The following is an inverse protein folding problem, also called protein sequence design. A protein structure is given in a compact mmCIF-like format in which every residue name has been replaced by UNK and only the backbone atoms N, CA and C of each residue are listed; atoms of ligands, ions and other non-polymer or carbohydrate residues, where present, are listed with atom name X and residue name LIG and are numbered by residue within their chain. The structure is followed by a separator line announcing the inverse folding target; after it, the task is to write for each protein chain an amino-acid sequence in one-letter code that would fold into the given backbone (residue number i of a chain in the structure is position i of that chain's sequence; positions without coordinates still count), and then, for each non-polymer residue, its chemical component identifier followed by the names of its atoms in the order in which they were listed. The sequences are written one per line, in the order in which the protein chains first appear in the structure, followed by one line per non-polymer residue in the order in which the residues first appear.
data_IF_391466676254
#
_entry.id   IF_391466676254
#
_cell.length_a   1.000
_cell.length_b   1.000
_cell.length_c   1.000
_cell.angle_alpha   90.00
_cell.angle_beta   90.00
_cell.angle_gamma   90.00
#
_symmetry.space_group_name_H-M   'P 1'
#
loop_
_entity.id
_entity.type
_entity.pdbx_description
1 polymer ?
#
# COMPACT_ATOMS: atom_id res chain seq x y z
N UNK A 1 2.83 -19.56 -17.02
CA UNK A 1 2.64 -20.16 -16.23
C UNK A 1 3.46 -20.01 -15.20
N UNK A 2 3.04 -19.42 -13.94
CA UNK A 2 4.11 -19.54 -12.72
C UNK A 2 3.78 -20.02 -11.32
N UNK A 3 4.14 -20.99 -10.74
CA UNK A 3 3.84 -21.84 -9.44
C UNK A 3 4.23 -21.13 -8.40
N UNK A 4 3.93 -20.41 -7.56
CA UNK A 4 4.18 -19.98 -6.10
C UNK A 4 4.24 -21.19 -5.24
N UNK A 5 5.55 -21.39 -4.66
CA UNK A 5 5.50 -22.35 -3.34
C UNK A 5 6.01 -21.22 -2.01
N UNK A 6 4.69 -21.50 -1.17
CA UNK A 6 4.34 -20.48 0.49
C UNK A 6 4.67 -21.94 0.92
N UNK A 7 5.36 -21.27 2.14
CA UNK A 7 5.42 -21.61 3.65
C UNK A 7 3.58 -21.93 4.33
N UNK A 8 3.53 -23.32 4.80
CA UNK A 8 2.35 -23.17 5.26
C UNK A 8 1.42 -22.44 6.45
N UNK A 9 1.33 -21.15 6.25
CA UNK A 9 1.12 -19.92 7.41
C UNK A 9 0.68 -18.98 6.24
N UNK A 10 -0.61 -18.65 6.89
CA UNK A 10 -1.45 -17.79 7.01
C UNK A 10 -0.77 -15.98 6.75
N UNK A 11 0.19 -15.91 6.50
CA UNK A 11 1.06 -14.30 6.26
C UNK A 11 0.84 -14.08 4.81
N UNK A 12 -0.04 -12.75 4.76
CA UNK A 12 0.64 -11.73 3.33
C UNK A 12 0.92 -10.57 3.84
N UNK A 13 1.09 -9.57 2.27
CA UNK A 13 1.37 -8.26 2.73
C UNK A 13 0.42 -7.19 3.60
N UNK A 14 -0.94 -7.25 3.95
CA UNK A 14 -1.65 -7.04 4.65
C UNK A 14 -1.15 -7.47 6.49
N UNK A 15 -0.63 -9.04 6.45
CA UNK A 15 -0.13 -8.87 8.31
C UNK A 15 0.95 -7.95 8.38
N UNK A 16 1.98 -8.24 7.34
CA UNK A 16 3.05 -7.05 7.62
C UNK A 16 3.03 -5.79 7.45
N UNK A 17 2.04 -5.13 6.43
CA UNK A 17 1.69 -3.77 7.05
C UNK A 17 0.73 -3.47 8.72
N UNK A 18 0.26 -4.36 8.71
CA UNK A 18 -0.28 -4.27 10.34
C UNK A 18 0.41 -3.98 11.57
N UNK A 19 1.33 -5.35 11.10
CA UNK A 19 2.59 -5.29 12.08
C UNK A 19 3.86 -3.92 12.56
N UNK A 20 3.68 -3.28 10.94
CA UNK A 20 4.88 -2.41 11.22
C UNK A 20 3.99 -1.17 11.71
N UNK A 21 2.81 -0.61 11.56
CA UNK A 21 2.09 0.42 12.33
C UNK A 21 2.06 0.18 13.30
N UNK A 22 2.00 -1.02 13.71
CA UNK A 22 1.64 -1.21 15.34
C UNK A 22 2.80 -1.47 15.71
N UNK A 23 4.02 -1.67 15.74
CA UNK A 23 5.20 -2.01 16.20
C UNK A 23 6.21 -0.73 16.39
N UNK A 24 5.91 0.58 15.28
CA UNK A 24 6.47 1.64 15.51
C UNK A 24 5.39 2.70 15.50
N UNK A 25 4.17 2.19 16.20
CA UNK A 25 2.96 3.25 16.09
C UNK A 25 3.10 4.54 15.64
N UNK A 26 3.19 4.02 13.92
CA UNK A 26 2.58 4.85 12.95
C UNK A 26 1.61 5.86 13.11
N UNK A 27 1.50 7.07 13.17
CA UNK A 27 0.65 8.19 12.55
C UNK A 27 0.07 8.22 11.61
N UNK A 28 0.80 7.55 10.49
CA UNK A 28 0.56 7.79 8.94
C UNK A 28 1.05 7.16 8.22
N UNK A 29 1.04 6.51 6.60
CA UNK A 29 1.48 6.00 5.87
C UNK A 29 0.93 5.65 4.33
N UNK A 30 1.45 5.50 3.56
CA UNK A 30 1.41 5.29 2.33
C UNK A 30 1.61 3.94 1.58
N UNK A 31 0.45 2.93 1.11
CA UNK A 31 0.77 1.52 0.45
C UNK A 31 0.72 2.11 -1.28
N UNK A 32 1.65 1.63 -1.97
CA UNK A 32 1.57 1.52 -3.43
C UNK A 32 1.73 0.18 -3.66
N UNK A 33 1.21 -0.53 -4.30
CA UNK A 33 0.85 -1.59 -5.19
C UNK A 33 0.08 -1.66 -6.91
N UNK A 34 0.23 -2.69 -7.18
CA UNK A 34 -0.28 -3.03 -8.27
C UNK A 34 -0.60 -4.22 -8.66
N UNK A 35 -0.31 -5.40 -8.02
CA UNK A 35 -0.69 -6.63 -8.11
C UNK A 35 -2.05 -7.44 -7.09
N UNK A 36 -2.37 -8.72 -7.01
CA UNK A 36 -3.38 -9.22 -6.39
C UNK A 36 -2.98 -9.34 -5.24
N UNK A 37 -2.08 -9.55 -4.53
CA UNK A 37 -1.31 -9.56 -3.48
C UNK A 37 -1.76 -8.23 -2.43
N UNK A 38 -1.35 -7.02 -3.50
CA UNK A 38 -1.50 -5.58 -2.63
C UNK A 38 -2.63 -5.48 -1.93
N UNK A 39 -3.78 -5.99 -2.43
CA UNK A 39 -5.10 -6.37 -2.04
C UNK A 39 -4.94 -6.00 -0.37
N UNK A 40 -4.59 -7.25 0.02
CA UNK A 40 -4.41 -7.42 1.58
C UNK A 40 -3.44 -6.28 2.70
N UNK A 41 -2.96 -5.70 1.90
CA UNK A 41 -1.77 -4.51 2.03
C UNK A 41 -3.01 -3.26 2.54
N UNK A 42 -4.05 -2.94 1.16
CA UNK A 42 -4.54 -2.09 0.75
C UNK A 42 -5.93 -2.03 2.16
N UNK A 43 -6.42 -3.08 2.41
CA UNK A 43 -7.24 -3.66 3.19
C UNK A 43 -6.57 -3.36 4.73
N UNK A 44 -5.52 -3.92 5.05
CA UNK A 44 -5.08 -3.25 6.20
C UNK A 44 -4.80 -2.18 6.41
N UNK A 45 -4.51 -1.13 5.68
CA UNK A 45 -4.60 0.33 5.40
C UNK A 45 -5.91 0.95 6.20
N UNK A 46 -7.17 0.51 5.26
CA UNK A 46 -8.07 0.61 5.53
C UNK A 46 -8.95 0.07 7.33
N UNK A 47 -8.57 -0.38 7.49
CA UNK A 47 -8.59 -1.31 8.84
C UNK A 47 -8.06 -0.46 9.83
N UNK A 48 -6.67 -0.47 9.47
CA UNK A 48 -5.78 0.89 10.82
C UNK A 48 -6.54 2.42 10.57
N UNK A 49 -6.73 2.57 9.56
CA UNK A 49 -7.37 3.87 9.50
C UNK A 49 -9.01 4.54 10.09
N UNK A 50 -9.33 3.47 10.37
CA UNK A 50 -10.42 3.05 11.23
C UNK A 50 -10.47 2.54 12.53
N UNK A 51 -9.47 1.99 13.30
CA UNK A 51 -9.64 0.94 14.34
C UNK A 51 -8.60 1.87 15.32
N UNK A 52 -7.45 2.68 14.67
CA UNK A 52 -6.21 3.11 15.15
C UNK A 52 -6.38 4.64 15.23
N UNK A 53 -5.15 5.49 15.80
CA UNK A 53 -4.79 6.94 15.34
C UNK A 53 -3.69 6.57 14.26
N UNK A 54 -4.45 6.19 13.15
CA UNK A 54 -3.32 5.97 11.75
C UNK A 54 -4.14 6.65 10.30
N UNK A 55 -3.24 7.05 9.77
CA UNK A 55 -4.14 8.22 8.41
C UNK A 55 -2.90 7.52 7.24
N UNK A 56 -3.91 6.74 6.28
CA UNK A 56 -2.84 6.03 5.57
C UNK A 56 -4.04 6.35 3.80
N UNK A 57 -2.87 5.98 3.14
CA UNK A 57 -3.96 5.64 1.63
C UNK A 57 -3.22 4.52 1.04
N UNK A 58 -3.97 3.97 0.29
CA UNK A 58 -3.77 2.72 -0.75
C UNK A 58 -3.91 3.21 -2.49
N UNK A 59 -2.50 3.04 -2.59
CA UNK A 59 -2.41 3.48 -3.90
C UNK A 59 -2.16 2.90 -4.90
N UNK A 60 -3.28 2.31 -5.80
CA UNK A 60 -2.81 1.39 -6.79
C UNK A 60 -2.24 2.20 -8.34
N UNK A 61 -1.41 1.14 -8.50
CA UNK A 61 -0.32 1.40 -9.60
C UNK A 61 -1.00 1.11 -11.28
N UNK A 62 -1.29 1.57 -12.08
CA UNK A 62 -1.92 0.77 -13.29
C UNK A 62 -0.76 0.45 -13.80
N UNK A 63 -0.82 -1.11 -14.35
CA UNK A 63 0.10 -2.04 -15.00
C UNK A 63 -0.78 -2.94 -15.91
N UNK A 64 0.17 -3.50 -16.30
CA UNK A 64 -0.60 -4.40 -17.37
C UNK A 64 -1.08 -5.67 -16.52
N UNK A 65 -0.75 -6.35 -15.63
CA UNK A 65 -0.91 -6.91 -14.51
C UNK A 65 -1.87 -6.50 -13.47
N UNK A 66 -2.37 -5.26 -13.47
CA UNK A 66 -3.31 -4.94 -12.55
C UNK A 66 -4.51 -5.39 -12.88
N UNK A 67 -5.52 -6.30 -11.67
CA UNK A 67 -6.86 -6.71 -11.65
C UNK A 67 -8.06 -5.87 -11.65
N UNK A 68 -8.79 -5.92 -12.13
CA UNK A 68 -9.82 -4.97 -11.72
C UNK A 68 -10.48 -4.65 -10.36
N UNK A 69 -10.24 -5.90 -9.50
CA UNK A 69 -10.91 -5.84 -8.07
C UNK A 69 -10.04 -4.99 -7.61
N UNK A 70 -8.54 -5.17 -7.59
CA UNK A 70 -7.62 -3.96 -7.26
C UNK A 70 -8.02 -2.33 -7.00
N UNK A 71 -8.63 -1.91 -8.14
CA UNK A 71 -8.81 -0.56 -8.12
C UNK A 71 -10.32 -0.55 -7.11
N UNK A 72 -10.83 -1.39 -7.04
CA UNK A 72 -12.14 -1.28 -5.60
C UNK A 72 -11.83 -0.85 -4.55
N UNK A 73 -10.57 -1.20 -4.40
CA UNK A 73 -9.45 -1.29 -2.65
C UNK A 73 -8.60 -0.55 -2.98
N UNK A 74 -8.28 0.78 -4.02
CA UNK A 74 -7.41 2.11 -4.33
C UNK A 74 -8.09 3.28 -3.95
N UNK A 75 -7.58 3.84 -2.87
CA UNK A 75 -8.29 5.69 -2.62
C UNK A 75 -7.80 6.32 -3.73
N UNK A 76 -6.77 6.05 -4.83
CA UNK A 76 -6.36 6.87 -5.36
C UNK A 76 -5.04 5.95 -6.95
N UNK A 77 -5.20 6.15 -7.98
CA UNK A 77 -4.06 5.44 -9.18
C UNK A 77 -3.28 6.56 -9.52
N UNK A 78 -2.29 5.55 -9.71
CA UNK A 78 -1.01 6.11 -10.75
C UNK A 78 -0.75 5.65 -12.16
N UNK A 79 -0.43 6.35 -13.42
CA UNK A 79 -0.38 5.70 -14.50
C UNK A 79 1.25 4.95 -14.45
N UNK A 80 0.98 3.79 -14.03
CA UNK A 80 2.26 2.91 -14.10
C UNK A 80 3.67 3.52 -13.60
N UNK A 81 5.06 2.80 -13.34
CA UNK A 81 5.97 2.96 -12.41
C UNK A 81 6.68 4.18 -12.45
N UNK A 82 6.68 5.08 -13.56
CA UNK A 82 7.10 6.43 -13.88
C UNK A 82 6.02 7.79 -12.73
N UNK A 83 5.10 7.51 -13.22
CA UNK A 83 4.14 8.13 -11.96
C UNK A 83 4.44 8.01 -10.90
N UNK A 84 4.65 6.81 -10.21
CA UNK A 84 5.73 6.80 -9.34
C UNK A 84 6.45 7.43 -9.06
N UNK A 85 7.71 7.39 -9.38
CA UNK A 85 8.74 8.17 -9.75
C UNK A 85 8.41 9.70 -9.01
N UNK A 86 7.41 10.42 -10.09
CA UNK A 86 7.07 12.19 -10.12
C UNK A 86 6.09 12.41 -8.47
N UNK A 87 5.56 11.29 -8.07
CA UNK A 87 4.48 11.39 -7.08
C UNK A 87 5.80 11.31 -5.84
N UNK A 88 6.76 10.39 -5.67
CA UNK A 88 7.58 10.37 -4.80
C UNK A 88 8.73 11.96 -4.63
N UNK A 89 9.07 12.25 -5.79
CA UNK A 89 9.47 13.35 -5.98
C UNK A 89 8.99 14.71 -5.39
N UNK A 90 7.45 14.70 -5.70
CA UNK A 90 6.97 15.77 -5.22
C UNK A 90 6.57 15.84 -3.80
N UNK A 91 6.40 14.28 -3.24
CA UNK A 91 6.06 14.33 -1.86
C UNK A 91 7.38 14.98 -0.96
N UNK A 92 8.77 14.54 -1.82
CA UNK A 92 9.96 14.83 -0.73
C UNK A 92 9.80 16.38 -0.77
N UNK A 93 9.75 16.78 -1.93
CA UNK A 93 9.57 18.66 -1.99
C UNK A 93 8.24 19.40 -0.90
N UNK A 94 7.28 18.63 -0.48
CA UNK A 94 6.32 18.91 -0.02
C UNK A 94 6.56 18.71 1.43
N UNK A 95 7.28 17.49 1.61
CA UNK A 95 7.29 17.51 3.15
C UNK A 95 8.56 18.71 3.99
N UNK A 96 7.47 19.43 5.06
CA UNK A 96 8.43 20.22 5.56
C UNK A 96 10.11 19.74 6.67
N UNK A 97 10.86 20.42 5.92
CA UNK A 97 12.07 20.18 7.34
C UNK A 97 11.52 19.73 8.37
N UNK A 98 11.78 18.88 8.96
CA UNK A 98 11.76 18.72 10.15
C UNK A 98 12.76 18.89 11.07
N UNK A 99 12.41 20.01 11.92
CA UNK A 99 12.77 21.12 12.77
C UNK A 99 13.79 20.33 13.93
#
# INVERSE_FOLDING_TARGET
MAINLLPPVEVNKGTVVSELIQEYNLQGGIYLGDDLTDIDAFRAIHAASRDLDFQGFAIGIISQEMPEKLVAETDFTLNGVNDVGRFLEWLSQTTPQSS
#
